data_IF_489218951629
#
_entry.id   IF_489218951629
#
_cell.length_a   1.000
_cell.length_b   1.000
_cell.length_c   1.000
_cell.angle_alpha   90.00
_cell.angle_beta   90.00
_cell.angle_gamma   90.00
#
_symmetry.space_group_name_H-M   'P 1'
#
loop_
_entity.id
_entity.type
_entity.pdbx_description
1 polymer ?
#
# COMPACT_ATOMS: atom_id res chain seq x y z
N UNK A 1 -37.35 25.93 10.12
CA UNK A 1 -35.94 27.02 10.81
C UNK A 1 -35.84 25.92 11.97
N UNK A 2 -35.45 25.29 12.66
CA UNK A 2 -35.18 24.25 13.12
C UNK A 2 -34.40 23.08 12.20
N UNK A 3 -35.26 23.08 11.05
CA UNK A 3 -34.94 21.66 10.31
C UNK A 3 -33.57 22.43 9.52
N UNK A 4 -33.30 23.66 9.16
CA UNK A 4 -32.50 23.83 8.41
C UNK A 4 -30.90 24.16 9.05
N UNK A 5 -31.17 24.56 10.58
CA UNK A 5 -30.07 25.48 11.35
C UNK A 5 -29.47 22.90 11.68
N UNK A 6 -30.30 22.59 11.90
CA UNK A 6 -29.52 20.76 11.71
C UNK A 6 -29.29 20.29 10.14
N UNK A 7 -29.53 20.83 8.90
CA UNK A 7 -28.97 20.49 7.92
C UNK A 7 -27.48 21.33 7.56
N UNK A 8 -27.50 22.57 8.26
CA UNK A 8 -26.18 23.34 8.00
C UNK A 8 -24.77 23.04 9.04
N UNK A 9 -25.63 22.38 10.62
CA UNK A 9 -24.79 21.66 11.28
C UNK A 9 -24.44 20.14 10.69
N UNK A 10 -24.73 19.69 9.28
CA UNK A 10 -24.53 18.72 8.87
C UNK A 10 -23.31 18.89 7.98
N UNK A 11 -22.71 20.20 7.55
CA UNK A 11 -22.19 20.64 6.60
C UNK A 11 -20.71 21.19 7.24
N UNK A 12 -20.27 20.40 9.17
CA UNK A 12 -19.19 21.18 9.49
C UNK A 12 -18.10 20.33 8.66
N UNK A 13 -16.87 21.12 7.23
CA UNK A 13 -16.35 20.56 6.62
C UNK A 13 -15.04 20.08 7.78
N UNK A 14 -15.12 18.76 7.54
CA UNK A 14 -13.98 17.61 8.18
C UNK A 14 -12.42 18.55 8.26
N UNK A 15 -12.68 19.73 8.38
CA UNK A 15 -10.96 20.26 8.43
C UNK A 15 -10.27 19.12 9.55
N UNK A 16 -9.30 19.09 8.63
CA UNK A 16 -7.84 18.55 8.97
C UNK A 16 -6.43 20.09 8.01
N UNK A 17 -6.20 19.44 9.46
CA UNK A 17 -5.14 20.85 9.38
C UNK A 17 -3.44 19.93 9.33
N UNK A 18 -2.43 20.44 8.52
CA UNK A 18 -1.21 20.49 8.54
C UNK A 18 -0.76 20.39 9.65
N UNK A 19 0.13 19.45 10.09
CA UNK A 19 0.65 20.23 11.22
C UNK A 19 2.31 19.73 11.02
N UNK A 20 3.16 18.91 11.21
CA UNK A 20 4.32 18.59 10.95
C UNK A 20 5.08 18.15 9.59
N UNK A 21 6.35 18.86 9.15
CA UNK A 21 6.71 18.23 8.06
C UNK A 21 8.10 17.75 8.47
N UNK A 22 8.83 16.82 7.74
CA UNK A 22 10.24 15.85 7.89
C UNK A 22 11.08 17.03 7.55
N UNK A 23 12.57 17.31 7.66
CA UNK A 23 13.43 17.99 6.25
C UNK A 23 12.78 17.24 5.08
N UNK A 24 13.12 18.30 4.73
CA UNK A 24 13.40 17.78 3.02
C UNK A 24 14.45 16.66 2.96
N UNK A 25 14.01 15.32 2.32
CA UNK A 25 14.74 14.31 2.10
C UNK A 25 15.50 14.14 0.59
N UNK A 26 16.66 13.36 0.01
CA UNK A 26 17.49 14.15 -0.85
C UNK A 26 16.53 13.42 -2.13
N UNK A 27 15.65 13.05 -1.98
CA UNK A 27 14.88 12.42 -3.18
C UNK A 27 13.12 12.14 -3.15
N UNK A 28 12.23 12.45 -4.26
CA UNK A 28 11.08 12.20 -3.75
C UNK A 28 10.40 11.03 -2.95
N UNK A 29 9.51 10.80 -2.36
CA UNK A 29 8.88 10.10 -1.55
C UNK A 29 8.01 8.93 -2.47
N UNK A 30 8.13 8.07 -2.58
CA UNK A 30 7.18 7.00 -3.92
C UNK A 30 6.26 5.88 -2.72
N UNK A 31 6.83 5.39 -1.52
CA UNK A 31 6.14 4.44 -0.57
C UNK A 31 6.24 4.86 0.64
N UNK A 32 4.70 5.00 0.96
CA UNK A 32 4.41 5.40 2.62
C UNK A 32 3.76 4.35 3.12
N UNK A 33 3.87 4.25 4.55
CA UNK A 33 3.43 2.87 5.37
C UNK A 33 3.12 3.36 7.11
N UNK A 34 2.46 3.14 7.68
CA UNK A 34 2.17 3.44 8.90
C UNK A 34 1.89 1.83 9.78
N UNK A 35 2.53 1.85 10.88
CA UNK A 35 2.68 0.92 11.64
C UNK A 35 1.81 0.68 12.84
N UNK A 36 1.39 -0.96 13.16
CA UNK A 36 0.05 -0.91 13.96
C UNK A 36 0.99 -0.42 15.06
N UNK A 37 2.67 -0.27 15.58
CA UNK A 37 3.30 0.29 16.26
C UNK A 37 4.05 1.56 16.48
N UNK A 38 2.83 2.50 15.90
CA UNK A 38 2.86 3.86 15.91
C UNK A 38 4.43 4.26 14.93
N UNK A 39 4.96 3.99 14.44
CA UNK A 39 6.07 4.37 13.31
C UNK A 39 5.41 4.47 11.63
N UNK A 40 5.95 5.60 11.37
CA UNK A 40 6.23 5.86 9.58
C UNK A 40 7.23 5.11 8.90
N UNK A 41 6.63 4.21 7.82
CA UNK A 41 7.89 4.16 6.66
C UNK A 41 7.88 4.88 5.63
N UNK A 42 9.07 5.35 5.22
CA UNK A 42 9.19 5.87 3.61
C UNK A 42 10.21 5.81 2.64
N UNK A 43 9.75 4.66 1.84
CA UNK A 43 10.52 4.54 0.43
C UNK A 43 11.02 6.32 -0.74
N UNK A 44 12.25 5.69 -0.76
CA UNK A 44 12.64 7.04 -1.99
C UNK A 44 12.93 6.62 -2.75
N UNK A 45 12.99 7.42 -3.64
CA UNK A 45 13.78 7.15 -5.64
C UNK A 45 15.17 7.37 -4.89
N UNK A 46 15.60 7.63 -3.93
CA UNK A 46 17.08 7.46 -3.84
C UNK A 46 17.01 5.85 -3.24
N UNK A 47 16.37 4.98 -3.05
CA UNK A 47 16.74 3.81 -2.95
C UNK A 47 16.59 3.97 -0.89
N UNK A 48 16.50 4.84 -0.39
CA UNK A 48 16.01 4.58 0.74
C UNK A 48 15.49 4.30 1.48
N UNK A 49 14.89 3.48 2.61
CA UNK A 49 13.81 2.86 3.63
C UNK A 49 14.09 3.27 4.56
N UNK A 50 13.46 4.50 5.12
CA UNK A 50 13.67 5.21 6.41
C UNK A 50 12.48 5.10 7.24
N UNK A 51 12.57 4.70 8.86
CA UNK A 51 11.68 4.79 9.86
C UNK A 51 11.87 5.76 10.46
N UNK A 52 10.13 6.70 11.04
CA UNK A 52 10.06 7.95 11.56
C UNK A 52 9.46 7.37 12.56
N UNK A 53 9.96 8.34 14.14
CA UNK A 53 8.97 8.27 14.72
C UNK A 53 7.58 9.30 14.35
N UNK A 54 6.69 9.20 13.86
CA UNK A 54 5.57 10.46 13.96
C UNK A 54 5.02 10.83 14.86
N UNK A 55 5.89 11.25 16.23
CA UNK A 55 5.18 12.03 16.97
C UNK A 55 6.06 13.69 16.45
N UNK A 56 5.05 14.41 17.35
CA UNK A 56 5.44 16.19 16.65
C UNK A 56 7.31 16.25 16.84
N UNK A 57 7.78 16.32 17.99
CA UNK A 57 8.96 16.77 18.31
C UNK A 57 10.09 15.58 18.16
N UNK A 58 10.14 14.80 17.27
CA UNK A 58 10.79 13.46 16.73
C UNK A 58 10.82 13.65 15.35
N UNK A 59 9.53 13.45 14.45
CA UNK A 59 9.50 13.79 12.96
C UNK A 59 9.98 14.90 12.64
N UNK A 60 10.48 15.90 13.08
CA UNK A 60 10.88 16.81 12.25
C UNK A 60 12.47 17.03 12.33
N UNK A 61 12.69 16.30 13.23
CA UNK A 61 14.33 16.39 13.37
C UNK A 61 14.98 15.16 12.37
N UNK A 62 15.33 13.69 12.55
CA UNK A 62 15.55 13.10 11.60
C UNK A 62 15.08 11.36 11.82
N UNK A 63 15.55 10.23 10.63
CA UNK A 63 14.80 8.89 10.78
C UNK A 63 15.21 8.70 12.39
N UNK A 64 14.89 7.31 13.12
CA UNK A 64 15.16 6.64 13.99
C UNK A 64 15.82 5.68 13.00
N UNK A 65 16.19 4.93 11.77
CA UNK A 65 16.69 4.25 10.35
C UNK A 65 16.84 4.79 9.55
N UNK A 66 17.65 5.25 8.96
CA UNK A 66 17.86 4.95 7.57
C UNK A 66 18.88 3.78 6.64
N UNK A 67 18.13 3.51 5.91
CA UNK A 67 18.38 1.97 5.24
C UNK A 67 18.99 2.01 3.99
N UNK A 68 19.86 1.88 3.25
CA UNK A 68 20.74 1.60 2.58
C UNK A 68 20.89 0.56 1.49
N UNK A 69 19.83 -0.33 1.36
CA UNK A 69 19.79 -2.01 1.30
C UNK A 69 19.49 -2.45 -0.21
N UNK A 70 18.67 -1.07 -0.46
CA UNK A 70 17.51 -1.40 -1.83
C UNK A 70 18.90 -0.27 -2.72
N UNK A 71 19.05 -0.88 -3.98
CA UNK A 71 20.13 -0.30 -4.83
C UNK A 71 19.42 1.20 -5.74
N UNK A 72 18.13 0.92 -5.94
CA UNK A 72 17.47 2.22 -6.55
C UNK A 72 16.24 2.16 -5.97
N UNK A 73 15.32 3.27 -6.56
CA UNK A 73 14.33 3.44 -5.62
C UNK A 73 13.54 2.72 -5.15
N UNK A 74 12.57 2.66 -4.55
CA UNK A 74 11.56 2.04 -3.48
C UNK A 74 10.34 2.49 -4.62
N UNK A 75 9.70 1.11 -4.67
CA UNK A 75 8.44 1.41 -5.48
C UNK A 75 7.46 0.80 -4.59
N UNK A 76 7.30 0.28 -3.67
CA UNK A 76 6.49 -0.51 -2.81
C UNK A 76 6.88 -0.99 -1.26
N UNK A 77 6.18 -0.80 -0.18
CA UNK A 77 6.36 -1.42 1.38
C UNK A 77 4.96 -1.81 1.21
N UNK A 78 5.35 -3.25 2.18
CA UNK A 78 4.53 -3.91 2.59
C UNK A 78 4.60 -4.33 4.14
N UNK A 79 3.62 -3.93 5.51
CA UNK A 79 4.08 -3.89 6.58
C UNK A 79 3.83 -5.30 6.98
N UNK A 80 3.31 -6.00 8.23
CA UNK A 80 2.85 -6.99 8.70
C UNK A 80 2.11 -6.73 9.80
N UNK A 81 0.88 -7.61 10.11
CA UNK A 81 -0.05 -7.33 11.06
C UNK A 81 0.61 -6.45 12.21
N UNK A 82 1.58 -6.97 12.75
CA UNK A 82 2.30 -6.92 13.88
C UNK A 82 2.88 -5.62 13.96
N UNK A 83 3.57 -4.91 12.74
CA UNK A 83 4.30 -3.86 12.72
C UNK A 83 5.67 -4.22 12.83
N UNK A 84 6.18 -5.40 12.40
CA UNK A 84 7.42 -6.13 13.02
C UNK A 84 8.29 -6.22 11.42
N UNK A 85 7.55 -6.47 10.86
CA UNK A 85 8.39 -6.55 9.63
C UNK A 85 7.91 -5.32 8.24
N UNK A 86 8.79 -4.86 7.56
CA UNK A 86 8.56 -4.83 6.23
C UNK A 86 9.07 -5.62 5.33
N UNK A 87 8.42 -5.23 4.09
CA UNK A 87 9.06 -5.84 2.46
C UNK A 87 8.81 -4.59 1.86
N UNK A 88 10.24 -3.92 1.46
CA UNK A 88 10.47 -2.87 0.44
C UNK A 88 10.87 -3.82 -0.78
N UNK A 89 10.25 -3.10 -2.12
CA UNK A 89 10.96 -3.40 -3.63
C UNK A 89 11.77 -2.64 -4.23
N UNK A 90 12.53 -2.35 -4.40
CA UNK A 90 13.53 -1.86 -5.69
C UNK A 90 13.24 -2.00 -7.04
N UNK A 91 13.31 -0.93 -7.85
CA UNK A 91 12.97 -1.03 -9.62
C UNK A 91 14.06 -1.46 -10.57
N UNK A 92 14.91 -2.47 -9.60
CA UNK A 92 16.18 -3.49 -10.17
C UNK A 92 15.11 -4.39 -10.12
N UNK A 93 14.24 -4.95 -9.14
CA UNK A 93 13.66 -6.10 -8.85
C UNK A 93 14.02 -6.69 -7.15
N UNK A 94 15.21 -6.10 -6.67
CA UNK A 94 15.62 -6.02 -5.50
C UNK A 94 14.35 -6.16 -4.29
N UNK A 95 13.89 -7.30 -3.29
CA UNK A 95 12.98 -7.51 -2.21
C UNK A 95 14.39 -7.76 -1.26
N UNK A 96 13.44 -6.19 -0.30
CA UNK A 96 14.16 -6.69 1.26
C UNK A 96 13.26 -7.11 2.30
N UNK A 97 13.44 -7.50 3.44
CA UNK A 97 12.75 -8.25 4.28
C UNK A 97 13.93 -7.69 5.49
N UNK A 98 12.65 -6.29 6.15
CA UNK A 98 13.49 -5.61 7.48
C UNK A 98 12.62 -6.06 8.63
N UNK A 99 13.42 -5.84 9.76
CA UNK A 99 12.67 -5.87 11.28
C UNK A 99 12.78 -4.39 11.57
N UNK A 100 11.63 -3.99 11.75
CA UNK A 100 11.46 -2.71 12.16
C UNK A 100 11.94 -2.24 13.52
N UNK A 101 12.14 -2.70 14.22
CA UNK A 101 12.35 -2.35 15.57
C UNK A 101 13.91 -2.38 15.82
N UNK A 102 14.20 -2.76 15.00
CA UNK A 102 16.06 -2.87 14.83
C UNK A 102 16.72 -2.60 13.84
N UNK A 103 15.76 -2.30 12.89
CA UNK A 103 16.33 -1.67 11.46
C UNK A 103 17.55 -2.88 10.89
N UNK A 104 17.27 -4.13 10.89
CA UNK A 104 18.20 -4.57 10.37
C UNK A 104 17.30 -5.62 9.15
N UNK A 105 18.38 -6.08 8.21
CA UNK A 105 17.95 -6.56 7.31
C UNK A 105 17.80 -8.14 7.53
N UNK A 106 16.49 -8.93 7.33
CA UNK A 106 16.48 -10.18 7.70
C UNK A 106 16.38 -10.97 6.43
N UNK A 107 16.30 -10.22 5.32
CA UNK A 107 16.41 -11.19 4.07
C UNK A 107 16.25 -10.11 3.00
N UNK A 108 17.25 -10.79 2.22
CA UNK A 108 17.28 -10.32 0.53
C UNK A 108 17.24 -11.17 -0.67
N UNK A 109 16.36 -11.00 -1.52
CA UNK A 109 16.37 -11.50 -2.90
C UNK A 109 16.20 -10.72 -3.95
N UNK A 110 16.64 -10.79 -4.78
CA UNK A 110 17.14 -10.64 -6.36
C UNK A 110 15.89 -11.41 -7.57
N UNK A 111 14.77 -10.82 -7.25
CA UNK A 111 14.07 -11.37 -8.52
C UNK A 111 13.79 -11.28 -9.99
N UNK A 112 14.43 -10.70 -10.57
CA UNK A 112 15.47 -10.34 -11.66
C UNK A 112 16.22 -11.70 -12.24
N UNK A 113 16.92 -12.37 -11.12
CA UNK A 113 18.04 -13.12 -10.87
C UNK A 113 17.64 -14.79 -10.80
N UNK A 114 16.36 -14.62 -10.06
CA UNK A 114 15.30 -16.09 -9.70
C UNK A 114 14.15 -16.14 -10.46
N UNK A 115 14.55 -18.11 -10.60
CA UNK A 115 13.11 -18.35 -11.35
C UNK A 115 12.59 -19.39 -10.40
N UNK A 116 11.21 -19.16 -10.23
CA UNK A 116 10.17 -19.05 -9.25
C UNK A 116 10.01 -20.99 -9.05
N UNK A 117 10.39 -21.51 -9.87
CA UNK A 117 10.19 -22.85 -10.28
C UNK A 117 11.02 -23.50 -11.79
N UNK A 118 10.85 -24.73 -11.93
CA UNK A 118 11.68 -25.44 -13.15
C UNK A 118 10.77 -25.26 -14.34
N UNK A 119 11.73 -24.53 -15.43
CA UNK A 119 10.99 -23.78 -16.36
C UNK A 119 10.45 -22.81 -16.68
N UNK A 120 10.75 -21.90 -15.70
CA UNK A 120 9.98 -20.54 -15.71
C UNK A 120 11.09 -19.54 -16.39
N UNK A 121 10.15 -18.36 -16.14
CA UNK A 121 11.49 -17.13 -16.50
C UNK A 121 11.56 -16.63 -15.21
N UNK A 122 12.51 -15.68 -14.78
CA UNK A 122 12.82 -14.70 -14.14
C UNK A 122 11.25 -13.20 -14.30
N UNK A 123 11.04 -13.00 -12.66
CA UNK A 123 10.06 -12.51 -12.69
C UNK A 123 10.77 -10.97 -11.32
N UNK A 124 11.03 -9.79 -12.10
CA UNK A 124 11.59 -8.86 -11.99
C UNK A 124 10.42 -8.07 -11.30
N UNK A 125 10.34 -7.77 -9.61
CA UNK A 125 9.43 -7.26 -8.97
C UNK A 125 9.18 -5.70 -9.26
N UNK A 126 8.54 -5.32 -9.32
CA UNK A 126 7.78 -3.82 -9.48
C UNK A 126 7.30 -3.70 -7.92
N UNK A 127 6.42 -4.66 -7.53
CA UNK A 127 5.62 -4.39 -6.58
C UNK A 127 5.61 -5.61 -5.95
N UNK A 128 5.56 -6.09 -3.99
CA UNK A 128 5.53 -6.86 -3.54
C UNK A 128 4.39 -6.68 -2.33
N UNK A 129 4.28 -8.11 -1.71
CA UNK A 129 3.60 -7.80 -0.27
C UNK A 129 3.99 -8.84 0.03
N UNK A 130 3.82 -8.84 1.97
CA UNK A 130 4.16 -9.84 2.68
C UNK A 130 2.66 -10.30 3.32
N UNK A 131 2.63 -11.24 3.74
CA UNK A 131 1.07 -11.98 4.17
C UNK A 131 1.39 -11.38 5.88
N UNK A 132 -0.06 -10.65 6.30
CA UNK A 132 -0.02 -9.91 7.67
C UNK A 132 0.29 -11.30 8.75
N UNK A 133 0.36 -12.21 8.87
CA UNK A 133 0.90 -13.11 9.89
C UNK A 133 2.21 -14.04 9.25
N UNK A 134 3.10 -12.86 8.59
CA UNK A 134 4.41 -13.76 7.89
C UNK A 134 4.19 -15.17 7.32
N UNK A 135 2.89 -16.02 6.82
CA UNK A 135 3.38 -17.10 6.25
C UNK A 135 3.65 -17.25 5.21
N UNK A 136 3.47 -16.35 4.22
CA UNK A 136 4.39 -15.83 2.17
C UNK A 136 4.60 -14.61 2.54
N UNK A 137 4.77 -14.52 1.00
CA UNK A 137 5.31 -13.27 0.15
C UNK A 137 4.87 -13.13 -1.27
N UNK A 138 4.18 -12.07 -1.89
CA UNK A 138 3.74 -12.34 -3.35
C UNK A 138 4.68 -10.73 -4.21
N UNK A 139 4.82 -11.43 -5.57
CA UNK A 139 4.94 -10.14 -5.81
C UNK A 139 5.00 -10.06 -7.60
N UNK A 140 4.75 -9.16 -8.40
CA UNK A 140 4.36 -9.00 -9.26
C UNK A 140 5.18 -7.66 -10.48
N UNK A 141 5.25 -8.06 -11.63
CA UNK A 141 5.73 -6.60 -12.22
C UNK A 141 5.83 -6.47 -13.29
N UNK A 142 6.64 -6.53 -14.03
CA UNK A 142 6.94 -6.56 -15.80
C UNK A 142 6.11 -7.56 -16.63
N UNK A 143 5.11 -7.98 -16.07
CA UNK A 143 4.65 -9.62 -16.42
C UNK A 143 2.92 -9.53 -16.62
N UNK A 144 2.29 -10.62 -16.40
CA UNK A 144 0.84 -10.88 -16.35
C UNK A 144 1.20 -12.40 -15.16
N UNK A 145 2.61 -12.39 -14.45
CA UNK A 145 2.39 -13.43 -13.71
C UNK A 145 2.67 -12.73 -12.41
N UNK A 146 2.13 -13.22 -11.17
CA UNK A 146 2.24 -13.28 -10.03
C UNK A 146 3.07 -14.43 -9.24
N UNK A 147 3.64 -14.02 -8.36
CA UNK A 147 4.77 -15.08 -7.92
C UNK A 147 4.21 -15.36 -6.23
N UNK A 148 4.32 -15.69 -6.12
CA UNK A 148 4.00 -16.63 -4.02
C UNK A 148 4.74 -17.54 -3.65
N UNK A 149 5.71 -16.95 -2.61
CA UNK A 149 6.66 -17.69 -1.74
C UNK A 149 6.18 -17.95 -0.36
N UNK A 150 6.51 -19.65 0.11
CA UNK A 150 6.59 -19.12 1.57
C UNK A 150 7.17 -18.65 2.03
N UNK A 151 7.04 -18.37 3.37
CA UNK A 151 8.20 -17.57 4.59
C UNK A 151 8.44 -18.99 5.55
N UNK A 152 9.51 -19.47 5.35
CA UNK A 152 10.09 -20.56 6.40
C UNK A 152 10.18 -20.49 7.73
N UNK A 153 11.00 -19.66 7.80
CA UNK A 153 11.03 -19.23 9.31
C UNK A 153 11.97 -17.57 9.58
N UNK A 154 10.94 -16.48 10.42
CA UNK A 154 11.72 -15.32 10.48
C UNK A 154 12.66 -15.22 11.71
N UNK A 155 13.58 -16.09 12.22
CA UNK A 155 14.51 -15.94 13.07
C UNK A 155 16.15 -15.50 12.78
N UNK A 156 16.89 -14.76 13.57
CA UNK A 156 18.05 -14.64 13.01
C UNK A 156 18.34 -15.93 13.32
N UNK A 157 19.01 -16.70 12.71
CA UNK A 157 20.02 -17.72 13.27
C UNK A 157 21.43 -17.12 12.80
N UNK A 158 21.93 -16.83 13.85
CA UNK A 158 23.41 -17.50 14.20
C UNK A 158 23.71 -18.91 13.73
N UNK A 159 24.14 -19.04 12.56
CA UNK A 159 24.34 -20.36 11.73
C UNK A 159 24.78 -20.44 10.31
N UNK A 160 26.84 -20.43 10.54
CA UNK A 160 27.45 -21.02 9.55
C UNK A 160 26.72 -21.01 8.29
N UNK A 161 27.17 -20.31 7.09
CA UNK A 161 27.16 -20.85 5.98
C UNK A 161 27.74 -21.52 5.69
N UNK A 162 27.58 -23.12 5.46
CA UNK A 162 27.52 -23.72 4.64
C UNK A 162 27.13 -23.97 2.95
N UNK A 163 27.97 -23.31 2.14
CA UNK A 163 27.55 -22.80 1.03
C UNK A 163 27.23 -21.38 0.40
N UNK A 164 28.23 -20.45 1.06
CA UNK A 164 27.91 -19.10 0.91
C UNK A 164 27.12 -18.33 -0.09
N UNK A 165 26.08 -18.64 -0.35
CA UNK A 165 24.89 -17.75 -0.99
C UNK A 165 23.41 -17.75 -0.07
N UNK A 166 23.48 -17.72 1.00
CA UNK A 166 21.84 -17.48 1.92
C UNK A 166 21.79 -16.39 2.35
N UNK A 167 21.64 -15.44 0.91
CA UNK A 167 21.17 -13.91 0.82
C UNK A 167 19.55 -13.81 1.31
N UNK A 168 18.49 -15.13 1.04
CA UNK A 168 17.22 -14.94 0.83
C UNK A 168 16.45 -14.81 2.81
N UNK A 169 17.27 -15.54 3.44
CA UNK A 169 16.86 -14.95 4.57
C UNK A 169 15.74 -16.03 4.69
N UNK A 170 14.30 -14.97 5.61
CA UNK A 170 13.57 -15.84 5.66
C UNK A 170 12.41 -15.78 4.18
N UNK A 171 13.07 -15.17 3.22
CA UNK A 171 12.29 -15.18 2.01
C UNK A 171 12.32 -16.39 1.00
N UNK A 172 13.53 -17.48 1.59
CA UNK A 172 13.59 -18.66 0.71
C UNK A 172 12.67 -19.45 0.22
N UNK A 173 11.58 -19.51 0.45
CA UNK A 173 10.73 -20.70 0.78
C UNK A 173 10.14 -20.99 -0.44
N UNK A 174 9.16 -22.24 -0.24
CA UNK A 174 8.68 -22.62 -1.86
C UNK A 174 7.74 -21.83 -2.87
N UNK A 175 8.05 -21.44 -3.89
CA UNK A 175 7.61 -20.65 -5.07
C UNK A 175 6.78 -21.07 -5.91
N UNK A 176 5.10 -20.40 -5.85
CA UNK A 176 4.76 -20.57 -7.47
C UNK A 176 4.08 -19.79 -8.31
N UNK A 177 4.07 -19.89 -9.50
CA UNK A 177 3.15 -18.61 -10.06
C UNK A 177 1.72 -18.86 -10.48
N UNK A 178 1.10 -17.73 -10.77
CA UNK A 178 -0.10 -18.09 -10.71
C UNK A 178 -0.14 -16.58 -11.97
N UNK A 179 -0.84 -17.65 -13.20
CA UNK A 179 -0.78 -16.62 -14.56
C UNK A 179 -2.50 -15.70 -14.22
N UNK A 180 -2.22 -14.50 -14.37
CA UNK A 180 -3.28 -13.53 -14.30
C UNK A 180 -3.75 -13.09 -14.99
N UNK A 181 -3.46 -13.71 -16.24
CA UNK A 181 -4.24 -13.40 -18.00
C UNK A 181 -3.99 -12.45 -18.43
N UNK A 182 -4.40 -11.83 -19.57
CA UNK A 182 -3.93 -10.22 -20.02
C UNK A 182 -3.80 -9.44 -19.12
N UNK A 183 -2.82 -9.23 -18.50
CA UNK A 183 -2.17 -7.87 -18.28
C UNK A 183 -0.69 -8.23 -18.09
N UNK A 184 -0.26 -7.00 -18.37
CA UNK A 184 1.71 -6.93 -18.72
C UNK A 184 2.35 -6.29 -17.82
N UNK A 185 1.83 -5.47 -16.82
CA UNK A 185 2.32 -4.87 -15.71
C UNK A 185 1.60 -4.87 -14.48
N UNK A 186 1.85 -5.89 -13.26
CA UNK A 186 1.31 -5.47 -11.89
C UNK A 186 1.88 -4.37 -11.55
N UNK A 187 0.82 -3.35 -11.02
CA UNK A 187 1.42 -1.67 -10.73
C UNK A 187 1.54 -2.09 -8.65
N UNK A 188 0.15 -2.39 -8.07
CA UNK A 188 0.26 -2.48 -6.80
C UNK A 188 -0.10 -3.70 -6.13
N UNK A 189 -0.10 -4.64 -5.22
CA UNK A 189 0.22 -5.59 -4.60
C UNK A 189 -0.14 -5.67 -2.84
N UNK A 190 -1.23 -6.04 -2.64
CA UNK A 190 -1.65 -6.04 -0.99
C UNK A 190 -2.60 -7.41 -0.60
N UNK A 191 -1.94 -7.81 0.27
CA UNK A 191 -3.23 -8.68 1.18
C UNK A 191 -4.16 -8.29 1.65
N UNK A 192 -5.23 -9.08 1.98
CA UNK A 192 -6.15 -8.44 2.87
C UNK A 192 -5.73 -8.66 4.28
N UNK A 193 -6.95 -7.93 5.56
CA UNK A 193 -6.14 -7.94 6.66
C UNK A 193 -6.24 -8.97 7.30
N UNK A 194 -6.96 -10.14 6.78
CA UNK A 194 -7.00 -11.70 7.24
C UNK A 194 -6.31 -12.45 7.00
N UNK A 195 -5.68 -11.77 5.49
CA UNK A 195 -4.54 -12.63 5.43
C UNK A 195 -5.06 -14.01 3.94
N UNK A 196 -6.41 -14.10 4.09
CA UNK A 196 -7.25 -14.61 3.12
C UNK A 196 -7.38 -14.57 1.53
N UNK A 197 -7.48 -12.70 1.16
CA UNK A 197 -7.64 -12.78 -0.55
C UNK A 197 -5.95 -11.74 -0.48
N UNK A 198 -5.52 -11.69 -1.90
CA UNK A 198 -4.13 -11.21 -2.15
C UNK A 198 -4.18 -10.39 -3.35
N UNK A 199 -5.06 -8.91 -3.55
CA UNK A 199 -4.97 -8.23 -4.65
C UNK A 199 -3.97 -7.12 -5.79
N UNK A 200 -4.39 -7.80 -6.41
CA UNK A 200 -3.60 -7.37 -7.47
C UNK A 200 -3.91 -6.12 -8.80
N UNK A 201 -3.50 -4.85 -8.71
CA UNK A 201 -3.85 -4.15 -9.73
C UNK A 201 -2.84 -4.12 -11.14
N UNK A 202 -3.29 -3.11 -11.85
CA UNK A 202 -2.52 -3.42 -13.38
C UNK A 202 -2.59 -2.12 -14.42
N UNK A 203 -1.63 -2.29 -14.95
CA UNK A 203 -1.56 -0.66 -16.15
C UNK A 203 -2.58 -1.29 -16.96
N UNK A 204 -3.37 -2.30 -17.04
CA UNK A 204 -4.57 -2.38 -18.33
C UNK A 204 -5.83 -2.14 -17.42
N UNK A 205 -6.06 -1.65 -16.36
CA UNK A 205 -7.27 -1.22 -15.82
C UNK A 205 -8.03 -2.01 -14.99
N UNK A 206 -7.61 -3.61 -14.82
CA UNK A 206 -8.05 -4.22 -14.13
C UNK A 206 -7.78 -4.37 -12.60
N UNK A 207 -8.37 -4.98 -11.67
CA UNK A 207 -8.31 -5.51 -10.15
C UNK A 207 -8.31 -6.69 -10.45
N UNK A 208 -7.86 -7.92 -9.67
CA UNK A 208 -7.69 -8.91 -9.47
C UNK A 208 -7.51 -9.49 -8.57
N UNK A 209 -8.12 -10.60 -7.55
CA UNK A 209 -8.12 -10.84 -6.42
C UNK A 209 -8.28 -12.19 -6.45
N UNK A 210 -7.20 -13.10 -5.95
CA UNK A 210 -6.70 -13.87 -5.64
C UNK A 210 -7.35 -14.83 -4.28
N UNK A 211 -7.59 -15.57 -4.44
CA UNK A 211 -7.55 -16.79 -2.56
C UNK A 211 -6.48 -17.54 -2.43
N UNK A 212 -5.72 -16.92 -1.63
CA UNK A 212 -4.67 -17.34 -1.05
C UNK A 212 -4.03 -19.14 -0.59
N UNK A 213 -5.20 -19.43 -0.26
CA UNK A 213 -4.95 -20.98 0.51
C UNK A 213 -4.73 -21.73 -1.37
N UNK A 214 -5.71 -21.17 -1.96
CA UNK A 214 -6.38 -22.27 -3.28
C UNK A 214 -5.41 -21.86 -4.37
N UNK A 215 -4.84 -20.61 -4.08
CA UNK A 215 -3.41 -19.82 -5.09
C UNK A 215 -4.90 -19.18 -6.25
N UNK A 216 -5.88 -19.40 -6.48
CA UNK A 216 -6.84 -19.04 -7.20
C UNK A 216 -7.27 -17.90 -8.05
N UNK A 217 -7.90 -17.38 -8.61
CA UNK A 217 -8.08 -16.16 -8.92
C UNK A 217 -9.94 -16.29 -8.76
N UNK A 218 -10.62 -15.88 -7.64
CA UNK A 218 -11.33 -15.58 -7.40
C UNK A 218 -12.05 -14.32 -7.85
N UNK A 219 -12.17 -13.25 -8.34
CA UNK A 219 -12.20 -11.80 -8.92
C UNK A 219 -11.43 -11.01 -10.17
N UNK A 220 -11.86 -10.99 -10.94
CA UNK A 220 -11.46 -9.86 -11.90
C UNK A 220 -12.42 -8.53 -12.32
N UNK A 221 -11.97 -7.32 -11.76
CA UNK A 221 -12.71 -6.35 -11.88
C UNK A 221 -11.65 -5.50 -13.38
N UNK A 222 -13.01 -4.90 -14.09
CA UNK A 222 -12.15 -4.17 -15.40
C UNK A 222 -12.96 -2.84 -15.61
N UNK A 223 -13.35 -2.29 -14.14
CA UNK A 223 -14.02 -1.21 -14.18
C UNK A 223 -13.11 0.42 -14.59
N UNK A 224 -11.82 -0.04 -14.56
CA UNK A 224 -11.14 1.14 -15.09
C UNK A 224 -10.66 1.06 -16.64
N UNK A 225 -10.16 2.14 -17.29
CA UNK A 225 -10.07 2.46 -19.00
C UNK A 225 -8.53 2.70 -18.73
N UNK A 226 -7.42 2.96 -17.65
CA UNK A 226 -6.22 3.29 -17.80
C UNK A 226 -5.46 1.92 -16.36
N UNK A 227 -4.30 2.62 -16.30
CA UNK A 227 -3.76 2.19 -15.09
C UNK A 227 -4.18 2.28 -14.03
N UNK A 228 -4.13 1.43 -13.38
CA UNK A 228 -4.35 1.39 -11.79
C UNK A 228 -3.57 1.32 -10.65
N UNK A 229 -3.22 2.51 -10.31
CA UNK A 229 -1.66 2.49 -9.76
C UNK A 229 -1.91 2.38 -8.22
N UNK A 230 -3.07 1.93 -7.88
CA UNK A 230 -2.90 2.08 -6.10
C UNK A 230 -4.43 1.35 -5.76
N UNK A 231 -4.55 0.16 -4.76
CA UNK A 231 -5.60 -0.70 -4.29
C UNK A 231 -5.43 -0.56 -2.90
N UNK A 232 -6.39 -0.68 -2.23
CA UNK A 232 -6.13 -0.38 -0.37
C UNK A 232 -7.68 -1.53 0.18
N UNK A 233 -7.70 -2.15 1.09
CA UNK A 233 -8.28 -2.97 1.66
C UNK A 233 -9.18 -2.28 2.61
N UNK A 234 -10.33 -2.67 3.28
CA UNK A 234 -10.85 -1.76 4.36
C UNK A 234 -11.00 -3.02 5.46
N UNK A 235 -10.17 -2.68 6.55
CA UNK A 235 -10.09 -3.11 7.82
C UNK A 235 -10.44 -4.35 8.33
N UNK A 236 -12.03 -4.69 7.67
CA UNK A 236 -12.97 -5.93 7.44
C UNK A 236 -12.07 -6.77 6.49
N UNK A 237 -11.76 -6.49 5.77
CA UNK A 237 -11.56 -7.25 4.57
C UNK A 237 -12.79 -7.73 3.24
N UNK A 238 -13.67 -6.63 3.86
CA UNK A 238 -14.92 -6.70 2.96
C UNK A 238 -14.72 -6.07 1.55
N UNK A 239 -13.75 -5.06 1.28
CA UNK A 239 -14.16 -4.04 0.60
C UNK A 239 -12.85 -3.42 0.49
N UNK A 240 -12.64 -3.20 -1.37
CA UNK A 240 -11.78 -3.00 -1.83
C UNK A 240 -11.72 -1.63 -2.35
N UNK A 241 -10.98 -0.45 -2.28
CA UNK A 241 -10.36 0.41 -2.75
C UNK A 241 -9.49 0.64 -4.11
N UNK A 242 -9.93 1.28 -5.54
CA UNK A 242 -8.60 1.33 -6.41
C UNK A 242 -8.86 2.84 -6.93
N UNK A 243 -7.42 3.57 -7.20
CA UNK A 243 -7.35 4.16 -8.01
C UNK A 243 -6.35 4.54 -9.13
N UNK A 244 -6.38 5.14 -10.03
CA UNK A 244 -6.26 5.41 -11.77
C UNK A 244 -5.94 6.55 -12.31
N UNK A 245 -5.35 6.20 -13.40
CA UNK A 245 -5.12 7.42 -14.38
C UNK A 245 -6.13 7.50 -14.84
N UNK A 246 -7.40 6.96 -15.04
CA UNK A 246 -8.71 7.52 -15.58
C UNK A 246 -9.53 8.66 -14.36
N UNK A 247 -8.52 8.92 -13.59
CA UNK A 247 -9.05 10.20 -12.28
C UNK A 247 -10.16 9.44 -11.19
N UNK A 248 -10.59 8.26 -11.61
CA UNK A 248 -11.81 7.76 -10.55
C UNK A 248 -11.19 6.75 -9.26
N UNK A 249 -11.73 6.58 -8.11
CA UNK A 249 -11.39 6.04 -7.30
C UNK A 249 -12.72 5.05 -7.52
N UNK A 250 -12.62 3.80 -7.34
CA UNK A 250 -13.73 2.64 -7.68
C UNK A 250 -13.77 1.76 -6.17
N UNK A 251 -15.04 1.48 -5.78
CA UNK A 251 -14.94 0.89 -4.55
C UNK A 251 -15.68 -0.32 -5.09
N UNK A 252 -15.29 -2.09 -4.32
CA UNK A 252 -15.52 -3.33 -4.70
C UNK A 252 -16.21 -3.81 -3.27
N UNK A 253 -17.25 -4.71 -3.38
CA UNK A 253 -17.23 -5.60 -2.90
C UNK A 253 -16.80 -6.43 -3.26
N UNK A 254 -15.82 -7.33 -2.29
CA UNK A 254 -15.08 -8.61 -2.56
C UNK A 254 -16.00 -10.05 -2.21
N UNK A 255 -17.09 -9.75 -1.35
CA UNK A 255 -17.73 -10.69 -0.43
C UNK A 255 -18.63 -11.26 -1.88
N UNK A 256 -19.12 -10.36 -3.19
CA UNK A 256 -20.06 -10.39 -3.93
C UNK A 256 -19.21 -11.78 -4.53
N UNK A 257 -17.70 -11.60 -4.91
CA UNK A 257 -16.91 -12.43 -5.82
C UNK A 257 -17.37 -11.85 -7.04
N UNK A 258 -16.60 -12.44 -8.19
CA UNK A 258 -17.15 -12.72 -9.45
C UNK A 258 -17.97 -13.83 -9.97
N UNK A 259 -19.02 -13.41 -10.29
CA UNK A 259 -20.08 -14.40 -10.67
C UNK A 259 -20.10 -14.83 -11.98
N UNK A 260 -19.49 -14.05 -12.72
CA UNK A 260 -19.18 -14.44 -14.14
C UNK A 260 -17.98 -15.33 -14.62
N UNK A 261 -18.80 -16.53 -15.47
CA UNK A 261 -17.61 -17.20 -16.45
C UNK A 261 -16.55 -16.46 -17.41
N UNK A 262 -16.97 -15.30 -17.47
CA UNK A 262 -17.00 -15.09 -18.70
C UNK A 262 -16.58 -13.41 -18.59
N UNK A 263 -16.28 -12.74 -17.99
CA UNK A 263 -15.73 -11.15 -17.56
C UNK A 263 -16.59 -9.92 -17.80
N UNK A 264 -17.62 -10.47 -17.25
CA UNK A 264 -18.90 -9.27 -18.20
C UNK A 264 -18.40 -7.97 -17.22
N UNK A 265 -18.81 -6.83 -17.41
CA UNK A 265 -18.76 -5.60 -16.86
C UNK A 265 -19.27 -5.14 -15.41
N UNK A 266 -19.05 -5.45 -14.54
CA UNK A 266 -19.93 -4.84 -12.98
C UNK A 266 -20.74 -5.35 -12.37
N UNK A 267 -19.92 -6.81 -11.99
CA UNK A 267 -20.44 -7.59 -10.38
C UNK A 267 -19.06 -7.22 -9.70
N UNK A 268 -19.22 -6.51 -9.07
CA UNK A 268 -18.28 -6.13 -7.85
C UNK A 268 -18.03 -4.71 -7.50
N UNK A 269 -17.77 -4.08 -8.40
CA UNK A 269 -18.13 -2.24 -8.41
C UNK A 269 -19.35 -2.09 -7.75
N UNK A 270 -19.10 -1.44 -6.85
CA UNK A 270 -20.31 -0.37 -6.05
C UNK A 270 -20.32 1.02 -6.61
N UNK A 271 -19.59 1.43 -6.50
CA UNK A 271 -19.39 2.70 -6.32
C UNK A 271 -17.73 3.37 -7.34
N UNK A 272 -18.55 4.56 -8.08
CA UNK A 272 -17.45 5.41 -8.78
C UNK A 272 -17.53 6.79 -8.32
N UNK A 273 -16.13 6.95 -7.30
CA UNK A 273 -15.80 8.34 -6.89
C UNK A 273 -15.12 9.51 -7.58
N UNK A 274 -15.31 10.64 -8.14
CA UNK A 274 -15.07 11.70 -9.09
C UNK A 274 -14.38 13.10 -8.27
N UNK A 275 -13.16 12.96 -8.97
CA UNK A 275 -12.97 14.51 -7.69
C UNK A 275 -11.58 15.04 -8.48
N UNK A 276 -11.21 14.07 -8.51
CA UNK A 276 -9.24 14.65 -8.68
C UNK A 276 -8.99 14.78 -10.17
N UNK A 277 -8.21 15.50 -10.98
CA UNK A 277 -8.66 16.23 -12.33
C UNK A 277 -7.35 15.84 -12.61
N UNK A 278 -6.16 15.07 -12.03
CA UNK A 278 -5.48 14.11 -12.65
C UNK A 278 -5.24 12.68 -12.16
N UNK A 279 -4.25 12.07 -12.41
CA UNK A 279 -4.02 10.54 -11.86
C UNK A 279 -4.63 10.16 -10.23
N UNK A 280 -5.19 9.21 -10.18
CA UNK A 280 -4.88 9.08 -8.66
C UNK A 280 -3.91 8.53 -8.45
N UNK A 281 -2.81 8.44 -7.74
CA UNK A 281 -1.62 8.72 -7.03
C UNK A 281 -1.85 7.30 -6.08
N UNK A 282 -2.13 7.61 -5.36
CA UNK A 282 -2.39 6.54 -3.76
C UNK A 282 -4.04 6.56 -3.48
N UNK A 283 -4.45 5.75 -2.69
CA UNK A 283 -5.76 5.51 -2.01
C UNK A 283 -4.89 5.20 -0.67
N UNK A 284 -5.83 5.21 0.67
CA UNK A 284 -5.46 4.64 2.08
C UNK A 284 -7.00 4.77 2.50
N UNK A 285 -7.38 3.45 3.49
CA UNK A 285 -8.49 3.03 4.19
C UNK A 285 -7.83 4.02 5.39
N UNK A 286 -9.20 4.95 6.32
CA UNK A 286 -9.49 5.00 7.62
C UNK A 286 -9.33 3.55 8.21
N UNK A 287 -8.50 3.52 9.55
CA UNK A 287 -8.97 2.39 10.07
C UNK A 287 -10.41 1.54 10.67
N UNK A 288 -10.89 3.19 11.28
CA UNK A 288 -12.62 3.31 11.65
C UNK A 288 -13.34 3.08 10.51
N UNK A 289 -13.17 2.74 8.99
CA UNK A 289 -13.75 2.48 8.04
C UNK A 289 -14.96 2.99 7.24
N UNK A 290 -14.47 4.41 7.94
CA UNK A 290 -15.80 5.72 7.55
C UNK A 290 -15.14 6.90 6.35
N UNK A 291 -13.50 6.70 6.41
CA UNK A 291 -12.77 8.02 5.26
C UNK A 291 -11.92 7.42 4.17
N UNK A 292 -12.20 7.38 3.26
CA UNK A 292 -11.02 7.02 2.31
C UNK A 292 -9.65 8.29 1.90
N UNK A 293 -8.42 8.11 2.27
CA UNK A 293 -7.90 9.08 1.90
C UNK A 293 -7.28 8.76 0.32
N UNK A 294 -7.40 9.93 -0.15
CA UNK A 294 -6.79 10.14 -1.52
C UNK A 294 -5.13 11.22 -2.20
N UNK A 295 -4.30 10.85 -2.46
CA UNK A 295 -3.47 11.56 -3.03
C UNK A 295 -3.20 11.62 -4.48
N UNK A 296 -3.03 12.80 -5.01
CA UNK A 296 -2.72 12.67 -7.12
C UNK A 296 -1.72 13.62 -7.36
N UNK A 297 -1.69 12.91 -8.39
CA UNK A 297 -0.41 13.70 -9.49
C UNK A 297 -1.15 15.41 -9.60
N UNK A 298 -2.61 16.01 -9.29
CA UNK A 298 -3.12 16.87 -9.33
C UNK A 298 -2.70 18.00 -8.16
N UNK A 299 -1.82 17.36 -7.17
CA UNK A 299 -1.15 17.68 -6.17
C UNK A 299 -2.47 18.16 -4.91
N UNK A 300 -3.58 17.13 -5.29
CA UNK A 300 -4.69 17.23 -4.23
C UNK A 300 -4.52 16.24 -3.14
N UNK A 301 -4.93 16.09 -2.08
CA UNK A 301 -5.38 15.62 -0.71
C UNK A 301 -6.73 15.98 -0.77
N UNK A 302 -7.35 14.40 -0.83
CA UNK A 302 -8.76 14.41 -0.54
C UNK A 302 -9.26 12.86 0.14
N UNK A 303 -10.17 13.84 1.22
CA UNK A 303 -11.19 12.68 2.11
C UNK A 303 -12.63 12.67 1.65
N UNK A 304 -12.77 11.02 1.34
CA UNK A 304 -14.59 10.78 0.57
C UNK A 304 -15.18 9.95 2.11
N UNK A 305 -16.18 10.54 2.23
CA UNK A 305 -16.84 9.77 3.10
C UNK A 305 -17.27 8.36 2.66
N UNK A 306 -17.20 6.90 2.80
CA UNK A 306 -17.07 5.97 2.01
C UNK A 306 -18.63 5.44 2.13
N UNK A 307 -19.66 5.29 3.22
CA UNK A 307 -20.85 5.77 3.53
C UNK A 307 -21.68 6.53 2.30
N UNK A 308 -21.26 7.79 2.40
CA UNK A 308 -22.05 8.46 0.91
C UNK A 308 -21.52 8.62 0.22
N UNK A 309 -20.33 8.26 -0.57
CA UNK A 309 -19.53 7.72 -1.89
C UNK A 309 -19.09 9.20 -2.40
N UNK A 310 -18.67 10.72 -1.25
CA UNK A 310 -18.88 11.53 -1.63
C UNK A 310 -17.41 12.41 -1.01
N UNK A 311 -16.80 13.14 -2.10
CA UNK A 311 -15.72 14.24 -1.11
C UNK A 311 -16.13 14.93 0.16
N UNK A 312 -15.47 15.22 1.06
CA UNK A 312 -16.09 15.87 2.18
C UNK A 312 -14.89 16.80 2.54
N UNK A 313 -13.11 16.30 2.27
CA UNK A 313 -12.81 17.31 2.57
C UNK A 313 -11.66 17.19 0.95
N UNK A 314 -11.02 18.73 1.24
CA UNK A 314 -10.27 18.67 -0.23
C UNK A 314 -9.28 19.94 0.36
N UNK A 315 -7.70 19.21 0.05
CA UNK A 315 -6.21 20.16 0.59
C UNK A 315 -5.45 19.78 -0.36
N UNK A 316 -4.87 21.41 -0.56
CA UNK A 316 -3.69 21.35 -1.60
C UNK A 316 -2.43 21.08 -0.62
N UNK A 317 -2.20 20.41 -1.51
CA UNK A 317 -0.46 19.80 -1.12
C UNK A 317 0.61 20.42 -1.19
N UNK A 318 1.83 20.29 -1.51
CA UNK A 318 3.37 20.96 -2.44
C UNK A 318 3.66 20.55 -3.69
N UNK A 319 2.95 19.13 -4.08
CA UNK A 319 3.45 18.34 -5.02
C UNK A 319 3.01 17.09 -5.48
N UNK A 320 2.88 16.58 -6.23
CA UNK A 320 2.39 15.37 -6.71
C UNK A 320 2.31 14.30 -5.63
N UNK A 321 1.05 13.85 -4.89
CA UNK A 321 0.80 12.91 -3.74
C UNK A 321 1.17 11.52 -4.11
N UNK A 322 2.16 10.96 -4.22
CA UNK A 322 2.71 9.94 -4.16
C UNK A 322 2.41 8.44 -3.24
N UNK A 323 2.61 9.07 -1.73
CA UNK A 323 2.19 8.59 -0.24
C UNK A 323 0.63 8.92 0.36
N UNK A 324 0.16 8.33 0.60
CA UNK A 324 -0.58 8.34 1.86
C UNK A 324 -0.86 7.21 2.69
N UNK A 325 -1.11 7.38 4.03
CA UNK A 325 -0.93 6.63 5.33
C UNK A 325 -1.91 7.30 6.25
N UNK A 326 -3.24 6.19 6.43
CA UNK A 326 -3.85 6.32 7.85
C UNK A 326 -3.11 6.08 9.19
N UNK A 327 -3.06 6.71 10.25
CA UNK A 327 -2.96 6.45 11.83
C UNK A 327 -3.28 5.12 11.57
N UNK A 328 -3.05 3.87 12.03
CA UNK A 328 -3.75 2.55 12.84
C UNK A 328 -4.22 3.10 13.66
N UNK A 329 -5.79 2.35 14.38
CA UNK A 329 -6.12 2.15 15.31
C UNK A 329 -5.21 1.67 16.46
N UNK A 330 -4.77 0.56 16.18
CA UNK A 330 -3.68 0.02 17.12
C UNK A 330 -2.80 0.81 17.96
N UNK A 331 -2.40 1.76 17.13
CA UNK A 331 -1.39 3.03 17.57
C UNK A 331 -1.60 3.86 18.92
N UNK A 332 -3.02 4.00 19.63
CA UNK A 332 -3.51 4.70 20.34
C UNK A 332 -3.06 5.81 20.95
N UNK A 333 -2.59 6.21 19.71
CA UNK A 333 -2.17 7.60 19.88
C UNK A 333 -3.47 8.60 19.94
N UNK A 334 -3.84 8.51 18.60
CA UNK A 334 -5.31 9.55 18.46
C UNK A 334 -6.64 8.07 18.12
N UNK A 335 -7.55 8.64 18.18
CA UNK A 335 -8.46 8.31 17.61
C UNK A 335 -8.43 7.76 16.38
N UNK A 336 -9.10 6.89 15.85
CA UNK A 336 -8.88 6.02 14.36
C UNK A 336 -9.95 7.22 13.53
N UNK A 337 -9.41 7.46 12.75
CA UNK A 337 -9.38 8.44 11.46
C UNK A 337 -9.17 9.85 11.71
N UNK A 338 -7.99 9.68 13.04
CA UNK A 338 -8.38 11.38 13.23
C UNK A 338 -6.76 12.12 12.63
N UNK A 339 -5.82 10.85 12.08
CA UNK A 339 -4.53 11.53 11.34
C UNK A 339 -4.04 10.61 10.60
N UNK A 340 -3.31 11.35 9.58
CA UNK A 340 -2.56 10.59 8.60
C UNK A 340 -1.10 10.78 7.91
N UNK A 341 -0.55 10.66 6.94
CA UNK A 341 0.40 11.27 6.76
C UNK A 341 0.59 11.15 4.83
N UNK A 342 0.82 11.91 4.07
CA UNK A 342 0.82 12.19 3.41
C UNK A 342 2.55 12.31 2.71
N UNK A 343 2.79 12.16 1.49
CA UNK A 343 4.19 12.27 0.93
C UNK A 343 4.35 11.94 -0.78
N UNK A 344 5.22 12.87 -0.97
CA UNK A 344 5.40 12.70 -2.42
C UNK A 344 6.69 13.65 -3.14
N UNK A 345 6.46 14.59 -4.21
CA UNK A 345 7.86 14.60 -4.79
C UNK A 345 8.62 16.64 -4.38
N UNK A 346 7.65 16.69 -3.03
CA UNK A 346 7.60 17.78 -2.25
C UNK A 346 9.09 16.75 -1.27
N UNK A 347 9.17 15.80 -1.26
CA UNK A 347 10.55 14.76 -0.86
C UNK A 347 10.29 15.35 0.93
N UNK A 348 9.25 15.40 1.84
CA UNK A 348 8.92 15.66 2.85
C UNK A 348 7.59 14.80 3.49
N UNK A 349 7.67 13.84 4.71
CA UNK A 349 6.27 13.25 4.94
C UNK A 349 5.84 14.80 6.03
N UNK A 350 4.13 15.05 5.69
CA UNK A 350 3.30 16.01 6.35
C UNK A 350 2.33 14.82 7.14
N UNK A 351 2.12 15.46 8.20
CA UNK A 351 1.36 14.99 9.05
C UNK A 351 -0.34 15.97 8.99
N UNK A 352 -1.27 15.20 8.84
CA UNK A 352 -2.50 15.61 8.94
C UNK A 352 -3.53 15.25 10.29
N UNK A 353 -3.45 16.03 10.89
CA UNK A 353 -4.84 15.69 12.05
C UNK A 353 -6.23 16.32 11.76
N UNK A 354 -7.35 15.73 12.28
CA UNK A 354 -8.28 16.61 12.36
C UNK A 354 -8.36 17.89 13.25
N UNK A 355 -8.95 18.24 12.90
CA UNK A 355 -9.38 19.61 14.06
C UNK A 355 -10.27 19.47 14.96
N UNK A 356 -9.56 19.58 16.98
CA UNK A 356 -10.31 19.83 17.35
C UNK A 356 -9.85 18.07 18.53
N UNK A 357 -9.05 17.42 17.71
CA UNK A 357 -8.87 15.98 18.27
C UNK A 357 -7.40 16.69 19.13
N UNK A 358 -7.86 15.74 20.74
CA UNK A 358 -6.96 15.68 21.51
C UNK A 358 -5.93 14.58 21.80
#
# INVERSE_FOLDING_TARGET
MKEWENEQMRNDSLSYLQQESTPLLPDSIWALKWTSTNKLLSGSADGHLRIWDPTESELSTKPIYDLTSNPLAISSISITEDGKYALSTSLDGTVVLIDIENGEVVGKVETGREVVGEGEKELPAFTSAIHPQNKCWAWSGRSSKLAIRSIDQLSPQEGEGVNGNTTRGGLGGNGKIVDTGKGKFGMDLQFSPDGQSLALSTEQGQVIVLDVETQSIVATYTSHNKAVRTITWSSDSQWLYSGSDDHLIVLYDVRAGSTSGSGGKGEGAVAMMQGHQSWVLKVDASPDGKLLGSGGADSMIKLWDVGQRSCVSTSTGTSEIWGFAWQPAASDTFAAGKQFAVAGDDKAITLFRAAGSV
#
